data_IF_075934208594
#
_entry.id   IF_075934208594
#
_cell.length_a   1.000
_cell.length_b   1.000
_cell.length_c   1.000
_cell.angle_alpha   90.00
_cell.angle_beta   90.00
_cell.angle_gamma   90.00
#
_symmetry.space_group_name_H-M   'P 1'
#
loop_
_entity.id
_entity.type
_entity.pdbx_description
1 polymer ?
#
# COMPACT_ATOMS: atom_id res chain seq x y z
N UNK A 1 -46.47 -38.98 20.50
CA UNK A 1 -46.04 -37.81 19.80
C UNK A 1 -44.57 -36.93 20.29
N UNK A 2 -43.78 -38.02 19.40
CA UNK A 2 -42.33 -37.63 20.17
C UNK A 2 -41.82 -35.69 19.38
N UNK A 3 -41.79 -35.19 19.98
CA UNK A 3 -41.39 -33.63 19.75
C UNK A 3 -39.54 -33.48 19.43
N UNK A 4 -39.22 -33.75 18.17
CA UNK A 4 -38.14 -33.15 17.44
C UNK A 4 -38.08 -31.64 17.48
N UNK A 5 -36.81 -31.46 19.05
CA UNK A 5 -36.35 -30.08 18.74
C UNK A 5 -35.56 -29.94 17.67
N UNK A 6 -35.89 -29.18 16.95
CA UNK A 6 -35.44 -28.41 15.51
C UNK A 6 -33.82 -28.04 16.18
N UNK A 7 -32.80 -28.73 15.80
CA UNK A 7 -31.56 -28.15 16.02
C UNK A 7 -31.44 -27.09 15.40
N UNK A 8 -31.70 -25.71 15.72
CA UNK A 8 -31.30 -24.51 14.86
C UNK A 8 -29.76 -24.82 14.76
N UNK A 9 -29.77 -24.62 13.51
CA UNK A 9 -27.73 -24.53 13.09
C UNK A 9 -27.79 -22.98 12.66
N UNK A 10 -26.85 -22.17 13.22
CA UNK A 10 -27.08 -20.84 13.06
C UNK A 10 -25.72 -20.84 11.68
N UNK A 11 -26.52 -21.17 10.48
CA UNK A 11 -25.38 -21.03 9.13
C UNK A 11 -25.36 -19.70 9.36
N UNK A 12 -24.09 -19.36 10.40
CA UNK A 12 -23.35 -18.02 10.08
C UNK A 12 -23.47 -17.44 8.22
N UNK A 13 -24.03 -15.92 8.49
CA UNK A 13 -24.05 -15.73 7.31
C UNK A 13 -23.09 -15.12 6.80
N UNK A 14 -22.40 -16.30 5.64
CA UNK A 14 -20.78 -16.36 4.87
C UNK A 14 -20.96 -15.08 4.38
N UNK A 15 -20.91 -13.96 4.50
CA UNK A 15 -20.71 -12.54 3.84
C UNK A 15 -19.58 -13.08 2.45
N UNK A 16 -20.40 -13.25 1.12
CA UNK A 16 -19.55 -13.68 -0.02
C UNK A 16 -17.95 -12.59 0.17
N UNK A 17 -17.99 -11.32 -0.25
CA UNK A 17 -17.50 -9.92 0.33
C UNK A 17 -16.14 -10.17 0.87
N UNK A 18 -16.12 -10.97 2.15
CA UNK A 18 -15.30 -11.41 2.96
C UNK A 18 -13.94 -11.32 2.08
N UNK A 19 -14.29 -12.66 1.07
CA UNK A 19 -13.35 -13.17 -0.25
C UNK A 19 -12.72 -12.15 -0.49
N UNK A 20 -13.28 -11.44 -1.30
CA UNK A 20 -13.51 -10.24 -2.31
C UNK A 20 -12.41 -8.95 -2.10
N UNK A 21 -13.05 -8.63 -0.92
CA UNK A 21 -12.39 -7.40 0.05
C UNK A 21 -10.75 -7.52 0.54
N UNK A 22 -10.85 -8.53 0.97
CA UNK A 22 -8.82 -9.26 1.05
C UNK A 22 -8.27 -8.94 0.04
N UNK A 23 -8.58 -9.58 -1.05
CA UNK A 23 -7.86 -9.37 -2.23
C UNK A 23 -7.58 -8.05 -2.97
N UNK A 24 -8.63 -7.19 -2.76
CA UNK A 24 -9.03 -5.76 -3.25
C UNK A 24 -7.63 -4.65 -1.81
N UNK A 25 -7.61 -5.10 -0.89
CA UNK A 25 -6.98 -4.25 -0.40
C UNK A 25 -5.43 -5.24 -0.49
N UNK A 26 -5.01 -6.32 -0.26
CA UNK A 26 -3.84 -7.16 -0.82
C UNK A 26 -3.03 -6.58 -1.87
N UNK A 27 -3.54 -5.96 -3.07
CA UNK A 27 -3.53 -5.30 -4.52
C UNK A 27 -3.42 -3.90 -3.89
N UNK A 28 -4.13 -2.72 -3.49
CA UNK A 28 -4.41 -1.63 -3.15
C UNK A 28 -3.21 -1.42 -2.46
N UNK A 29 -2.87 -1.98 -1.63
CA UNK A 29 -1.17 -2.08 -0.89
C UNK A 29 -0.09 -1.97 -1.58
N UNK A 30 -0.20 -2.54 -2.74
CA UNK A 30 1.57 -2.28 -3.62
C UNK A 30 1.63 -1.40 -4.67
N UNK A 31 2.56 -0.79 -4.42
CA UNK A 31 3.42 0.12 -5.04
C UNK A 31 5.01 -0.74 -5.89
N UNK A 32 4.15 -0.99 -7.22
CA UNK A 32 5.47 -1.07 -8.35
C UNK A 32 6.04 0.12 -8.69
N UNK A 33 7.64 -0.60 -8.53
CA UNK A 33 8.50 0.98 -9.47
C UNK A 33 9.56 0.24 -10.30
N UNK A 34 9.48 0.25 -11.47
CA UNK A 34 10.10 0.11 -12.53
C UNK A 34 9.25 -1.70 -12.43
N UNK A 35 10.13 -3.12 -12.17
CA UNK A 35 9.85 -4.28 -12.08
C UNK A 35 10.23 -4.49 -10.65
N UNK A 36 9.83 -3.74 -9.28
CA UNK A 36 10.22 -4.06 -7.98
C UNK A 36 8.89 -3.64 -7.31
N UNK A 37 8.39 -4.77 -6.45
CA UNK A 37 7.11 -4.62 -5.69
C UNK A 37 7.98 -3.57 -4.15
N UNK A 38 7.51 -2.41 -4.02
CA UNK A 38 8.55 -1.74 -2.69
C UNK A 38 8.18 -2.02 -1.49
N UNK A 39 6.77 -2.82 -1.55
CA UNK A 39 6.69 -3.14 -0.18
C UNK A 39 7.39 -4.48 -0.04
N UNK A 40 7.70 -5.47 -0.44
CA UNK A 40 8.63 -6.58 -0.56
C UNK A 40 9.81 -6.24 -0.41
N UNK A 41 10.29 -5.36 -1.14
CA UNK A 41 12.07 -4.73 -1.14
C UNK A 41 12.05 -4.04 0.93
N UNK A 42 11.12 -3.34 0.88
CA UNK A 42 11.12 -2.57 2.18
C UNK A 42 11.00 -3.29 3.50
N UNK A 43 10.48 -4.68 3.16
CA UNK A 43 10.29 -5.97 4.67
C UNK A 43 11.52 -6.38 3.86
N UNK A 44 12.37 -6.47 3.45
CA UNK A 44 13.79 -7.44 2.75
C UNK A 44 14.78 -6.45 2.15
N UNK A 45 15.45 -5.12 2.70
CA UNK A 45 15.99 -4.78 2.03
C UNK A 45 17.91 -4.77 1.55
N UNK A 46 17.80 -6.27 2.26
CA UNK A 46 19.20 -6.88 2.01
C UNK A 46 19.13 -7.93 0.66
N UNK A 47 17.80 -7.75 -0.18
CA UNK A 47 17.69 -8.27 -1.52
C UNK A 47 18.29 -8.09 -2.35
N UNK A 48 19.25 -8.67 -3.27
CA UNK A 48 20.30 -7.91 -4.34
C UNK A 48 19.42 -7.65 -5.08
N UNK A 49 19.46 -6.54 -5.94
CA UNK A 49 18.81 -5.93 -6.63
C UNK A 49 19.48 -6.25 -7.99
N UNK A 50 19.15 -7.10 -9.14
CA UNK A 50 19.75 -7.18 -10.33
C UNK A 50 20.11 -5.35 -11.06
N UNK A 51 19.70 -4.72 -10.76
CA UNK A 51 19.93 -3.18 -11.07
C UNK A 51 19.29 -2.10 -10.23
N UNK A 52 20.39 -2.04 -9.05
CA UNK A 52 19.71 -0.51 -8.09
C UNK A 52 20.26 0.68 -8.57
N UNK A 53 20.65 0.63 -9.62
CA UNK A 53 20.57 1.83 -10.12
C UNK A 53 19.15 2.48 -10.70
N UNK A 54 18.65 1.55 -11.73
CA UNK A 54 18.05 1.55 -12.62
C UNK A 54 16.51 1.99 -11.64
N UNK A 55 16.76 1.31 -10.48
CA UNK A 55 15.49 1.31 -9.51
C UNK A 55 15.19 2.70 -9.23
N UNK A 56 16.81 3.12 -8.81
CA UNK A 56 16.89 3.98 -7.59
C UNK A 56 16.09 5.37 -8.36
N UNK A 57 16.87 5.48 -9.81
CA UNK A 57 16.29 6.58 -11.02
C UNK A 57 14.28 6.59 -10.51
N UNK A 58 14.05 5.08 -11.34
CA UNK A 58 12.34 4.86 -11.18
C UNK A 58 11.63 5.45 -9.85
N UNK A 59 12.22 5.01 -8.99
CA UNK A 59 12.25 5.54 -7.27
C UNK A 59 12.14 7.47 -7.28
N UNK A 60 12.69 7.75 -7.48
CA UNK A 60 13.12 9.30 -7.55
C UNK A 60 12.05 10.20 -9.04
N UNK A 61 12.10 9.49 -9.84
CA UNK A 61 10.93 9.52 -11.03
C UNK A 61 9.22 9.76 -10.30
N UNK A 62 9.21 8.41 -9.85
CA UNK A 62 7.91 8.39 -9.13
C UNK A 62 8.08 9.79 -8.07
N UNK A 63 8.91 9.87 -6.96
CA UNK A 63 9.06 10.99 -6.35
C UNK A 63 8.59 12.12 -6.57
N UNK A 64 9.87 12.60 -7.97
CA UNK A 64 8.79 13.34 -8.45
C UNK A 64 7.89 14.00 -8.88
N UNK A 65 7.09 12.79 -9.64
CA UNK A 65 5.55 13.01 -9.85
C UNK A 65 4.74 13.19 -9.04
N UNK A 66 4.81 12.64 -7.51
CA UNK A 66 4.36 13.12 -6.43
C UNK A 66 4.37 14.40 -6.07
N UNK A 67 5.38 15.21 -6.42
CA UNK A 67 5.82 16.61 -5.78
C UNK A 67 4.87 17.43 -5.66
N UNK A 68 4.12 17.57 -6.35
CA UNK A 68 3.25 18.53 -6.73
C UNK A 68 1.86 18.60 -6.29
N UNK A 69 2.05 17.00 -5.91
CA UNK A 69 0.65 17.01 -4.94
C UNK A 69 0.80 16.91 -3.98
N UNK A 70 1.96 16.56 -3.06
CA UNK A 70 2.50 17.06 -1.76
C UNK A 70 2.31 18.36 -1.42
N UNK A 71 2.93 19.41 -2.41
CA UNK A 71 2.99 20.87 -2.41
C UNK A 71 1.62 21.32 -2.18
N UNK A 72 0.49 20.83 -3.09
CA UNK A 72 -1.37 21.15 -3.11
C UNK A 72 -1.50 20.73 -1.85
N UNK A 73 -1.52 19.54 -1.10
CA UNK A 73 -1.47 19.39 0.18
C UNK A 73 -1.00 19.83 0.99
N UNK A 74 0.00 20.45 1.19
CA UNK A 74 0.54 20.99 1.91
C UNK A 74 0.08 22.25 1.97
N UNK A 75 -0.06 23.41 1.05
CA UNK A 75 -0.67 24.51 0.59
C UNK A 75 -1.96 24.82 1.17
N UNK A 76 -3.04 23.78 0.80
CA UNK A 76 -3.94 23.60 1.44
C UNK A 76 -4.34 23.30 2.96
N UNK A 77 -4.54 24.71 3.48
CA UNK A 77 -5.02 24.60 4.83
C UNK A 77 -5.96 23.56 5.51
N UNK A 78 -5.33 22.53 6.11
CA UNK A 78 -6.33 21.34 7.56
C UNK A 78 -7.23 20.89 6.83
N UNK A 79 -8.37 21.29 6.16
CA UNK A 79 -9.73 20.79 6.07
C UNK A 79 -9.67 19.61 4.78
N UNK A 80 -8.27 19.37 4.42
CA UNK A 80 -8.60 18.07 3.53
C UNK A 80 -7.74 16.99 4.36
N UNK A 81 -6.88 17.30 5.46
CA UNK A 81 -6.07 16.15 6.05
C UNK A 81 -7.16 16.27 7.51
N UNK A 82 -8.31 16.70 7.72
CA UNK A 82 -9.51 16.60 8.82
C UNK A 82 -9.62 14.87 8.03
N UNK A 83 -10.35 14.91 6.83
CA UNK A 83 -11.04 14.06 5.90
C UNK A 83 -10.10 13.54 4.92
N UNK A 84 -9.33 12.96 4.93
CA UNK A 84 -8.49 12.46 3.59
C UNK A 84 -9.21 11.49 3.02
N UNK A 85 -9.73 11.43 1.71
CA UNK A 85 -10.49 10.15 0.72
C UNK A 85 -9.68 8.69 1.19
N UNK A 86 -10.31 7.67 0.69
CA UNK A 86 -9.19 6.26 0.67
C UNK A 86 -8.07 6.65 -0.37
N UNK A 87 -8.59 7.44 -2.07
CA UNK A 87 -7.52 8.06 -2.68
C UNK A 87 -6.32 8.48 -1.97
N UNK A 88 -6.49 9.78 -1.43
CA UNK A 88 -5.26 10.73 -0.74
C UNK A 88 -4.56 9.36 0.07
N UNK A 89 -5.19 9.04 0.93
CA UNK A 89 -4.29 8.02 2.14
C UNK A 89 -4.06 7.22 1.25
N UNK A 90 -4.50 6.09 0.20
CA UNK A 90 -3.27 5.43 -0.87
C UNK A 90 -2.26 6.35 -1.14
N UNK A 91 -2.06 6.83 -2.04
CA UNK A 91 -1.02 8.24 -2.52
C UNK A 91 0.02 8.29 -1.82
N UNK A 92 -0.57 8.40 -0.16
CA UNK A 92 0.27 9.12 0.64
C UNK A 92 1.02 7.70 1.18
N UNK A 93 0.44 6.97 1.34
CA UNK A 93 0.95 5.43 1.52
C UNK A 93 2.07 4.81 0.93
N UNK A 94 1.94 5.03 -0.57
CA UNK A 94 2.97 5.01 -1.72
C UNK A 94 3.70 6.07 -1.92
N UNK A 95 3.71 7.06 -1.30
CA UNK A 95 5.01 8.17 -0.93
C UNK A 95 5.92 7.66 0.02
N UNK A 96 5.35 7.19 1.13
CA UNK A 96 5.82 6.97 2.31
C UNK A 96 6.94 5.34 1.91
N UNK A 97 6.15 4.62 1.14
CA UNK A 97 6.80 3.50 0.66
C UNK A 97 8.26 3.25 0.17
N UNK A 98 7.74 4.67 -1.11
CA UNK A 98 9.03 4.97 -1.72
C UNK A 98 10.07 5.43 -0.85
N UNK A 99 10.05 6.22 -0.33
CA UNK A 99 10.80 7.39 1.01
C UNK A 99 11.76 6.27 1.74
N UNK A 100 10.78 5.35 2.43
CA UNK A 100 11.61 4.17 3.11
C UNK A 100 12.43 3.40 1.84
N UNK A 101 12.12 2.70 0.63
CA UNK A 101 12.85 2.12 -0.12
C UNK A 101 14.33 3.35 -0.59
N UNK A 102 14.06 4.34 -0.74
CA UNK A 102 14.88 5.18 -0.68
C UNK A 102 16.34 5.02 -0.43
N UNK A 103 16.00 5.49 0.98
CA UNK A 103 16.48 5.23 2.66
C UNK A 103 17.23 4.02 1.97
N UNK A 104 16.56 2.93 1.97
CA UNK A 104 17.32 1.47 2.07
C UNK A 104 17.94 1.25 1.30
N UNK A 105 18.27 1.68 0.59
CA UNK A 105 19.10 1.88 -1.22
C UNK A 105 20.38 2.86 -0.68
N UNK A 106 20.04 3.61 -0.03
CA UNK A 106 21.17 5.08 0.08
C UNK A 106 21.94 4.08 1.31
N UNK A 107 21.29 3.44 2.62
CA UNK A 107 22.19 2.66 4.02
C UNK A 107 22.71 1.43 3.14
N UNK A 108 22.62 0.76 1.89
CA UNK A 108 22.92 -0.33 1.08
C UNK A 108 24.06 -0.33 0.58
N UNK A 109 24.23 1.53 0.10
CA UNK A 109 25.08 1.74 -0.55
C UNK A 109 26.62 1.81 0.15
N UNK A 110 27.65 1.35 0.11
CA UNK A 110 28.67 1.69 1.17
C UNK A 110 29.47 2.88 0.63
#
# INVERSE_FOLDING_TARGET
GVSYDRYSIDLGECDPSYGSTFVFEIHSKELVVGEIFVRIFNEQPTFVLENPKGFTIDLLDFLGSQAQYLHSVLMTQQQQLANPSTEQLDRLTKIEMALEALRNIIKASP
#
